data_IF_969868205290
#
_entry.id   IF_969868205290
#
_cell.length_a   1.000
_cell.length_b   1.000
_cell.length_c   1.000
_cell.angle_alpha   90.00
_cell.angle_beta   90.00
_cell.angle_gamma   90.00
#
_symmetry.space_group_name_H-M   'P 1'
#
loop_
_entity.id
_entity.type
_entity.pdbx_description
1 polymer ?
#
# COMPACT_ATOMS: atom_id res chain seq x y z
N UNK A 1 9.19 -40.88 8.86
CA UNK A 1 8.92 -39.92 9.49
C UNK A 1 8.41 -38.76 8.58
N UNK A 2 6.70 -38.67 8.91
CA UNK A 2 6.09 -37.44 8.91
C UNK A 2 5.58 -36.48 10.02
N UNK A 3 5.61 -35.31 9.37
CA UNK A 3 5.35 -34.37 10.72
C UNK A 3 4.18 -33.42 9.89
N UNK A 4 2.72 -33.39 9.90
CA UNK A 4 2.31 -32.58 9.41
C UNK A 4 2.16 -31.04 9.96
N UNK A 5 1.62 -30.14 9.07
CA UNK A 5 1.41 -29.01 9.09
C UNK A 5 -0.10 -28.98 9.35
N UNK A 6 -0.47 -28.23 10.88
CA UNK A 6 -2.19 -28.03 11.18
C UNK A 6 -2.62 -26.62 10.19
N UNK A 7 -3.33 -27.02 9.90
CA UNK A 7 -4.65 -26.58 8.95
C UNK A 7 -5.34 -25.84 9.70
N UNK A 8 -5.43 -24.43 10.16
CA UNK A 8 -6.77 -23.33 11.20
C UNK A 8 -7.66 -23.22 10.13
N UNK A 9 -8.82 -23.93 10.46
CA UNK A 9 -10.67 -23.82 10.11
C UNK A 9 -11.04 -22.43 10.71
N UNK A 10 -11.24 -21.69 10.24
CA UNK A 10 -12.58 -20.87 10.98
C UNK A 10 -13.89 -20.70 9.70
N UNK A 11 -14.80 -21.30 10.41
CA UNK A 11 -16.17 -21.31 9.95
C UNK A 11 -17.67 -20.49 10.53
N UNK A 12 -17.89 -19.62 9.93
CA UNK A 12 -19.23 -19.29 10.01
C UNK A 12 -20.17 -19.51 9.03
N UNK A 13 -21.32 -19.97 9.12
CA UNK A 13 -22.48 -20.41 8.38
C UNK A 13 -23.47 -18.81 8.42
N UNK A 14 -24.26 -18.69 6.91
CA UNK A 14 -25.71 -18.64 7.31
C UNK A 14 -26.20 -18.74 5.66
N UNK A 15 -27.19 -19.81 5.77
CA UNK A 15 -28.10 -20.29 4.74
C UNK A 15 -29.19 -19.30 4.83
N UNK A 16 -29.56 -18.97 3.48
CA UNK A 16 -31.14 -18.53 3.65
C UNK A 16 -31.14 -18.53 1.99
N UNK A 17 -32.12 -19.23 1.68
CA UNK A 17 -32.73 -19.37 0.02
C UNK A 17 -33.73 -18.25 -0.54
N UNK A 18 -33.58 -18.56 -1.48
CA UNK A 18 -35.44 -18.43 -2.29
C UNK A 18 -34.72 -18.19 -3.75
N UNK A 19 -35.13 -18.98 -5.08
CA UNK A 19 -35.86 -18.44 -6.40
C UNK A 19 -35.88 -17.45 -6.69
N UNK A 20 -35.98 -17.42 -8.34
CA UNK A 20 -35.96 -16.00 -9.13
C UNK A 20 -37.39 -15.65 -9.72
N UNK A 21 -37.43 -14.04 -9.98
CA UNK A 21 -38.35 -13.88 -10.62
C UNK A 21 -37.50 -12.76 -12.04
N UNK A 22 -37.90 -13.12 -13.22
CA UNK A 22 -37.16 -12.24 -14.29
C UNK A 22 -38.39 -11.14 -14.94
N UNK A 23 -37.82 -10.13 -15.26
CA UNK A 23 -38.72 -9.21 -15.86
C UNK A 23 -37.90 -8.36 -16.71
N UNK A 24 -38.04 -8.00 -17.50
CA UNK A 24 -36.96 -7.22 -18.87
C UNK A 24 -37.71 -5.83 -18.46
N UNK A 25 -36.62 -5.01 -19.00
CA UNK A 25 -36.57 -4.08 -20.09
C UNK A 25 -35.90 -2.89 -19.50
N UNK A 26 -35.00 -2.32 -20.28
CA UNK A 26 -35.20 -0.32 -20.92
C UNK A 26 -33.36 -0.36 -21.12
N UNK A 27 -32.62 -0.56 -21.34
CA UNK A 27 -31.60 0.40 -21.70
C UNK A 27 -31.69 1.64 -21.20
N UNK A 28 -30.73 1.90 -20.52
CA UNK A 28 -29.83 3.58 -20.26
C UNK A 28 -28.52 3.49 -20.25
N UNK A 29 -27.81 3.72 -21.36
CA UNK A 29 -26.55 4.22 -21.96
C UNK A 29 -26.08 5.07 -20.37
N UNK A 30 -25.67 4.24 -19.46
CA UNK A 30 -25.31 5.47 -18.11
C UNK A 30 -23.86 4.99 -18.02
N UNK A 31 -23.24 6.10 -18.93
CA UNK A 31 -21.18 6.50 -18.29
C UNK A 31 -21.36 5.81 -17.15
N UNK A 32 -20.28 4.88 -16.59
CA UNK A 32 -19.72 4.97 -15.95
C UNK A 32 -18.58 5.44 -15.10
N UNK A 33 -19.19 6.28 -14.47
CA UNK A 33 -18.68 7.04 -13.41
C UNK A 33 -18.81 6.25 -12.32
N UNK A 34 -17.70 5.49 -11.39
CA UNK A 34 -17.54 4.51 -10.23
C UNK A 34 -18.04 4.78 -9.24
N UNK A 35 -19.49 5.27 -9.00
CA UNK A 35 -20.07 5.53 -8.14
C UNK A 35 -19.70 5.60 -6.22
N UNK A 36 -19.48 6.48 -5.87
CA UNK A 36 -18.80 6.37 -4.11
C UNK A 36 -20.79 5.67 -3.61
N UNK A 37 -19.94 5.00 -3.01
CA UNK A 37 -20.77 4.16 -1.78
C UNK A 37 -21.31 4.67 -1.21
N UNK A 38 -23.03 5.20 -0.91
CA UNK A 38 -23.34 6.11 0.08
C UNK A 38 -23.58 5.85 1.66
N UNK A 39 -22.88 4.56 2.05
CA UNK A 39 -22.48 4.67 3.63
C UNK A 39 -21.38 4.99 3.56
N UNK A 40 -20.18 5.79 3.45
CA UNK A 40 -18.97 5.83 3.77
C UNK A 40 -19.05 7.41 3.84
N UNK A 41 -18.33 7.54 4.95
CA UNK A 41 -18.43 8.55 5.31
C UNK A 41 -17.24 9.47 4.17
N UNK A 42 -16.99 10.33 3.59
CA UNK A 42 -16.54 10.72 2.32
C UNK A 42 -14.71 10.17 3.11
N UNK A 43 -14.54 9.49 2.26
CA UNK A 43 -13.41 8.36 2.73
C UNK A 43 -11.92 10.10 2.07
N UNK A 44 -12.41 10.71 1.13
CA UNK A 44 -11.40 12.07 1.03
C UNK A 44 -11.52 13.02 1.85
N UNK A 45 -9.96 12.88 2.66
CA UNK A 45 -9.73 14.53 3.35
C UNK A 45 -10.17 15.46 2.41
N UNK A 46 -10.58 16.70 3.13
CA UNK A 46 -10.54 17.88 2.80
C UNK A 46 -9.42 18.68 1.76
N UNK A 47 -9.51 18.96 0.30
CA UNK A 47 -8.46 18.78 -1.05
C UNK A 47 -7.73 17.84 -1.38
N UNK A 48 -8.21 16.40 -1.14
CA UNK A 48 -7.94 15.61 -1.70
C UNK A 48 -7.97 15.53 -3.33
N UNK A 49 -9.28 15.69 -3.44
CA UNK A 49 -9.61 15.57 -4.76
C UNK A 49 -9.21 16.77 -6.07
N UNK A 50 -8.82 17.98 -5.66
CA UNK A 50 -7.74 18.97 -6.33
C UNK A 50 -5.78 18.31 -6.36
N UNK A 51 -5.43 17.62 -5.24
CA UNK A 51 -4.18 16.69 -5.71
C UNK A 51 -4.46 15.60 -6.19
N UNK A 52 -5.58 14.89 -6.07
CA UNK A 52 -5.41 13.63 -7.20
C UNK A 52 -5.45 14.53 -8.46
N UNK A 53 -6.39 15.61 -8.75
CA UNK A 53 -6.78 16.05 -10.42
C UNK A 53 -5.47 16.24 -10.56
N UNK A 54 -4.96 16.99 -10.21
CA UNK A 54 -3.52 18.06 -10.13
C UNK A 54 -2.29 16.92 -10.51
N UNK A 55 -2.33 15.50 -9.92
CA UNK A 55 -1.25 14.63 -9.99
C UNK A 55 -2.13 13.59 -11.39
N UNK A 56 -3.38 13.70 -11.55
CA UNK A 56 -3.56 13.17 -12.62
C UNK A 56 -3.09 13.73 -14.12
N UNK A 57 -3.60 14.93 -13.80
CA UNK A 57 -3.52 16.11 -14.98
C UNK A 57 -2.06 16.09 -15.68
N UNK A 58 -1.12 15.80 -14.71
CA UNK A 58 0.52 16.12 -14.90
C UNK A 58 1.44 14.99 -14.04
N UNK A 59 1.54 13.54 -14.05
CA UNK A 59 2.15 12.83 -13.46
C UNK A 59 3.76 12.94 -13.57
N UNK A 60 3.93 13.79 -12.75
CA UNK A 60 6.11 13.56 -12.57
C UNK A 60 6.47 13.17 -10.96
N UNK A 61 7.69 12.86 -11.07
CA UNK A 61 8.24 12.79 -9.68
C UNK A 61 7.55 13.94 -8.35
N UNK A 62 8.05 15.02 -8.84
CA UNK A 62 7.69 15.89 -8.06
C UNK A 62 5.85 16.35 -7.65
N UNK A 63 5.34 15.78 -8.95
CA UNK A 63 4.05 15.87 -8.66
C UNK A 63 3.50 14.67 -7.04
N UNK A 64 3.91 13.60 -7.72
CA UNK A 64 4.23 12.67 -6.53
C UNK A 64 4.40 12.52 -5.08
N UNK A 65 5.59 13.31 -5.29
CA UNK A 65 6.48 13.83 -3.91
C UNK A 65 4.98 14.86 -3.27
N UNK A 66 4.73 15.63 -3.67
CA UNK A 66 3.46 16.31 -3.01
C UNK A 66 2.61 15.64 -2.50
N UNK A 67 2.19 14.79 -3.89
CA UNK A 67 0.95 14.09 -3.30
C UNK A 67 0.98 13.33 -2.28
N UNK A 68 2.35 12.58 -2.07
CA UNK A 68 3.04 11.95 -0.86
C UNK A 68 2.80 12.54 0.66
N UNK A 69 3.08 13.85 0.45
CA UNK A 69 3.32 14.87 1.59
C UNK A 69 1.93 15.36 2.24
N UNK A 70 1.37 15.64 1.23
CA UNK A 70 -0.25 15.81 1.29
C UNK A 70 -0.80 14.70 1.64
N UNK A 71 -1.20 13.65 1.47
CA UNK A 71 -1.59 12.45 2.41
C UNK A 71 -1.03 11.70 3.44
N UNK A 72 0.40 12.16 3.55
CA UNK A 72 0.79 11.49 4.68
C UNK A 72 0.43 12.12 5.78
N UNK A 73 -0.57 13.49 5.75
CA UNK A 73 -1.21 13.97 7.19
C UNK A 73 -2.30 13.71 7.03
N UNK A 74 -2.83 12.87 6.18
CA UNK A 74 -4.27 12.37 6.00
C UNK A 74 -4.76 11.01 6.76
N UNK A 75 -5.94 10.42 6.96
CA UNK A 75 -6.30 8.97 7.56
C UNK A 75 -6.19 8.44 6.44
N UNK A 76 -5.68 8.39 5.12
CA UNK A 76 -5.29 7.80 3.88
C UNK A 76 -3.25 8.30 3.96
N UNK A 77 -2.70 7.60 5.11
CA UNK A 77 -1.61 7.85 5.02
C UNK A 77 -0.65 6.88 4.18
N UNK A 78 -1.26 5.84 3.91
CA UNK A 78 -1.02 4.63 3.55
C UNK A 78 -0.98 5.15 1.48
N UNK A 79 -1.76 5.82 1.14
CA UNK A 79 -1.17 6.76 0.05
C UNK A 79 -0.27 7.96 0.01
N UNK A 80 0.34 8.31 1.31
CA UNK A 80 1.17 8.68 1.48
C UNK A 80 2.84 8.08 1.13
N UNK A 81 2.34 6.89 1.91
CA UNK A 81 3.63 5.53 1.94
C UNK A 81 3.97 5.58 0.03
N UNK A 82 2.24 4.93 -0.66
CA UNK A 82 2.77 4.33 -1.97
C UNK A 82 3.30 5.67 -2.61
N UNK A 83 2.51 7.09 -2.84
CA UNK A 83 3.30 8.02 -3.52
C UNK A 83 4.79 8.43 -3.63
N UNK A 84 4.96 8.32 -2.00
CA UNK A 84 6.58 8.48 -2.07
C UNK A 84 7.42 7.25 -2.44
N UNK A 85 7.03 6.15 -2.40
CA UNK A 85 7.80 4.93 -3.03
C UNK A 85 7.84 5.86 -4.66
N UNK A 86 6.77 5.75 -5.06
CA UNK A 86 6.49 5.97 -6.69
C UNK A 86 7.28 7.31 -7.08
N UNK A 87 7.50 8.59 -6.24
CA UNK A 87 8.62 9.51 -6.56
C UNK A 87 9.82 8.78 -6.39
N UNK A 88 10.26 8.10 -5.36
CA UNK A 88 11.74 7.93 -5.71
C UNK A 88 11.85 6.92 -6.97
N UNK A 89 11.01 6.17 -6.58
CA UNK A 89 11.15 4.42 -7.64
C UNK A 89 11.08 5.67 -9.14
N UNK A 90 10.83 6.67 -9.31
CA UNK A 90 10.55 7.98 -10.91
C UNK A 90 11.92 8.43 -10.66
N UNK A 91 12.44 9.21 -9.86
CA UNK A 91 13.52 9.44 -9.61
C UNK A 91 14.34 10.25 -8.10
N UNK A 92 15.51 9.02 -8.00
CA UNK A 92 16.36 8.99 -6.66
C UNK A 92 16.81 10.07 -6.74
N UNK A 93 17.47 10.81 -7.57
CA UNK A 93 18.18 11.83 -7.26
C UNK A 93 17.58 13.20 -6.94
N UNK A 94 16.19 13.31 -7.30
CA UNK A 94 15.49 14.37 -7.05
C UNK A 94 15.54 14.97 -5.40
N UNK A 95 15.07 16.38 -6.04
CA UNK A 95 15.21 17.67 -4.75
C UNK A 95 14.48 17.02 -3.47
N UNK A 96 13.26 16.30 -3.74
CA UNK A 96 12.20 15.83 -2.60
C UNK A 96 12.93 14.76 -2.17
N UNK A 97 13.88 13.68 -2.49
CA UNK A 97 13.58 12.49 -1.87
C UNK A 97 14.06 12.19 -0.34
N UNK A 98 14.73 13.22 0.41
CA UNK A 98 15.08 13.73 1.34
C UNK A 98 13.58 14.01 2.35
N UNK A 99 12.99 14.62 1.97
CA UNK A 99 11.66 15.40 2.83
C UNK A 99 10.60 14.31 2.69
N UNK A 100 10.51 13.44 1.23
CA UNK A 100 9.65 12.22 0.94
C UNK A 100 10.34 11.44 2.03
N UNK A 101 11.05 10.76 2.31
CA UNK A 101 12.00 9.91 2.84
C UNK A 101 11.90 9.85 4.72
N UNK A 102 12.38 11.35 4.99
CA UNK A 102 11.34 11.58 6.21
C UNK A 102 9.93 11.60 6.62
N UNK A 103 9.06 11.91 5.74
CA UNK A 103 7.87 12.38 5.77
C UNK A 103 7.09 10.52 6.12
N UNK A 104 7.83 9.42 4.91
CA UNK A 104 7.66 8.28 4.88
C UNK A 104 7.88 7.57 6.07
N UNK A 105 8.78 7.43 7.14
CA UNK A 105 9.17 7.24 7.92
C UNK A 105 8.61 7.87 9.61
N UNK A 106 7.53 9.01 9.27
CA UNK A 106 6.99 9.32 10.23
C UNK A 106 5.98 8.97 10.02
N UNK A 107 5.10 8.66 8.86
CA UNK A 107 3.93 8.33 8.89
C UNK A 107 3.66 6.69 9.42
N UNK A 108 4.67 5.77 9.38
CA UNK A 108 4.83 4.73 9.71
C UNK A 108 5.14 4.66 11.48
N UNK A 109 5.94 5.72 12.15
CA UNK A 109 6.60 5.65 13.38
C UNK A 109 5.05 6.57 14.07
N UNK A 110 4.54 7.36 13.19
CA UNK A 110 2.90 7.42 14.25
C UNK A 110 1.70 6.62 13.71
N UNK A 111 2.24 5.61 12.84
CA UNK A 111 0.49 4.87 13.01
C UNK A 111 0.89 3.62 12.93
N UNK A 112 2.14 3.04 13.27
CA UNK A 112 2.27 1.55 14.22
C UNK A 112 2.35 1.74 15.25
N UNK A 113 1.30 0.68 15.89
CA UNK A 113 1.22 0.78 17.37
C UNK A 113 1.41 -0.52 17.68
N UNK A 114 1.84 -0.72 19.12
CA UNK A 114 1.92 -2.06 19.54
C UNK A 114 1.23 -2.61 21.29
N UNK A 115 0.58 -2.98 21.03
CA UNK A 115 -0.22 -3.07 22.28
C UNK A 115 0.19 -4.67 23.08
N UNK A 116 -0.19 -5.13 24.28
CA UNK A 116 -0.28 -6.62 24.69
C UNK A 116 -1.62 -7.07 24.49
N UNK A 117 -1.56 -8.01 24.14
CA UNK A 117 -3.29 -9.08 24.10
C UNK A 117 -3.04 -9.95 24.79
N UNK A 118 -4.31 -10.30 25.01
CA UNK A 118 -5.10 -10.93 26.34
C UNK A 118 -3.88 -11.92 27.44
N UNK A 119 -3.37 -12.48 26.09
CA UNK A 119 -2.05 -13.59 26.70
C UNK A 119 -0.85 -13.33 27.37
N UNK A 120 -0.86 -11.68 27.10
CA UNK A 120 0.43 -10.54 27.49
C UNK A 120 1.36 -10.46 26.15
N UNK A 121 1.15 -11.03 24.69
CA UNK A 121 1.98 -11.33 23.58
C UNK A 121 1.98 -10.18 23.15
N UNK A 122 3.06 -9.45 22.79
CA UNK A 122 3.23 -8.11 21.72
C UNK A 122 2.21 -8.56 20.23
N UNK A 123 1.36 -7.61 20.45
CA UNK A 123 0.72 -7.55 18.82
C UNK A 123 0.88 -5.86 18.75
N UNK A 124 1.69 -6.23 16.85
CA UNK A 124 1.87 -4.96 16.05
C UNK A 124 0.77 -4.34 15.34
N UNK A 125 0.00 -3.02 15.00
CA UNK A 125 -1.37 -3.28 14.67
C UNK A 125 -0.60 -1.68 13.30
N UNK A 126 -1.38 -1.61 12.41
CA UNK A 126 -0.95 -0.07 11.68
C UNK A 126 -2.45 0.17 11.22
N UNK A 127 -2.34 1.55 11.07
CA UNK A 127 -3.41 2.39 10.57
C UNK A 127 -3.08 3.44 9.50
N UNK A 128 -3.57 3.34 7.96
CA UNK A 128 -3.37 3.67 6.75
C UNK A 128 -3.99 3.95 5.93
N UNK A 129 -5.31 3.51 6.29
CA UNK A 129 -7.05 3.72 5.81
C UNK A 129 -7.51 4.14 7.10
N UNK A 130 -8.54 4.75 6.32
CA UNK A 130 -9.62 5.38 7.33
C UNK A 130 -11.18 4.69 7.56
N UNK A 131 -11.60 4.03 8.57
CA UNK A 131 -12.45 3.36 9.31
C UNK A 131 -12.23 1.86 8.93
N UNK A 132 -13.39 1.26 8.62
CA UNK A 132 -13.51 -0.10 8.68
C UNK A 132 -13.45 -0.34 6.95
N UNK A 133 -12.91 -1.84 6.38
CA UNK A 133 -12.86 -1.83 5.16
C UNK A 133 -14.22 -2.13 4.48
N UNK A 134 -14.69 -1.03 3.50
CA UNK A 134 -15.83 -1.20 2.38
C UNK A 134 -15.82 -2.16 1.80
N UNK A 135 -16.75 -3.08 1.77
CA UNK A 135 -16.48 -4.50 0.85
C UNK A 135 -17.75 -4.37 0.18
N UNK A 136 -18.06 -4.30 -0.90
CA UNK A 136 -18.96 -4.34 -2.29
C UNK A 136 -19.17 -5.29 -2.88
N UNK A 137 -20.05 -5.44 -3.53
CA UNK A 137 -20.43 -6.79 -4.81
C UNK A 137 -20.84 -5.89 -6.10
N UNK A 138 -19.46 -6.46 -6.73
CA UNK A 138 -18.89 -5.83 -8.14
C UNK A 138 -19.46 -7.18 -9.27
N UNK A 139 -19.01 -6.53 -10.42
CA UNK A 139 -19.66 -7.33 -10.83
C UNK A 139 -18.56 -8.85 -11.39
N UNK A 140 -17.62 -8.89 -10.81
CA UNK A 140 -16.81 -9.97 -11.32
C UNK A 140 -16.38 -10.94 -9.18
N UNK A 141 -17.24 -10.16 -8.63
CA UNK A 141 -17.49 -10.41 -6.86
C UNK A 141 -17.30 -9.28 -5.89
N UNK A 142 -16.53 -9.79 -5.09
CA UNK A 142 -16.56 -9.06 -4.03
C UNK A 142 -15.43 -7.90 -4.48
N UNK A 143 -15.11 -6.35 -4.32
CA UNK A 143 -14.39 -5.47 -4.58
C UNK A 143 -13.92 -4.91 -2.83
N UNK A 144 -12.83 -4.14 -3.20
CA UNK A 144 -12.24 -3.52 -1.81
C UNK A 144 -12.10 -2.40 -2.41
N UNK A 145 -11.92 -1.20 -1.44
CA UNK A 145 -11.33 0.48 -1.69
C UNK A 145 -9.85 -0.21 -1.68
N UNK A 146 -9.23 0.47 -2.72
CA UNK A 146 -7.57 0.72 -3.01
C UNK A 146 -6.66 0.76 -1.51
N UNK A 147 -7.15 2.05 -1.13
CA UNK A 147 -6.86 2.63 0.18
C UNK A 147 -6.60 1.17 1.58
N UNK A 148 -8.00 0.48 1.69
CA UNK A 148 -7.53 -0.30 2.44
C UNK A 148 -6.90 -1.46 2.14
N UNK A 149 -6.51 -1.93 0.82
CA UNK A 149 -6.05 -2.93 0.17
C UNK A 149 -4.41 -2.59 0.37
N UNK A 150 -4.15 -1.03 0.38
CA UNK A 150 -2.57 -1.11 0.51
C UNK A 150 -2.38 -0.91 2.42
N UNK A 151 -3.59 -0.44 2.99
CA UNK A 151 -3.30 -1.38 4.71
C UNK A 151 -3.15 -2.75 5.08
N UNK A 152 -3.82 -3.12 4.01
CA UNK A 152 -3.85 -4.97 4.45
C UNK A 152 -2.08 -5.62 4.19
N UNK A 153 -1.80 -5.17 2.79
CA UNK A 153 -0.54 -5.43 2.60
C UNK A 153 0.86 -4.80 3.30
N UNK A 154 0.84 -3.58 3.61
CA UNK A 154 1.54 -2.86 3.96
C UNK A 154 1.60 -3.40 5.92
N UNK A 155 0.34 -3.37 6.43
CA UNK A 155 -0.32 -3.85 7.76
C UNK A 155 0.10 -5.39 8.69
N UNK A 156 0.44 -6.35 7.24
CA UNK A 156 0.55 -7.76 7.41
C UNK A 156 1.92 -8.00 7.59
N UNK A 157 2.63 -6.89 6.26
CA UNK A 157 4.25 -6.60 6.63
C UNK A 157 4.98 -6.60 7.81
N UNK A 158 4.21 -5.08 8.18
CA UNK A 158 4.89 -4.04 9.06
C UNK A 158 4.50 -4.29 10.55
N UNK A 159 3.47 -4.70 10.94
CA UNK A 159 2.82 -5.59 12.01
C UNK A 159 3.79 -6.51 12.91
N UNK A 160 4.84 -6.81 12.71
CA UNK A 160 5.62 -7.86 13.01
C UNK A 160 5.89 -7.54 13.95
N UNK A 161 6.09 -8.70 15.30
CA UNK A 161 5.93 -8.34 16.61
C UNK A 161 7.74 -7.38 17.30
N UNK A 162 7.90 -7.13 18.16
CA UNK A 162 8.75 -6.89 18.99
C UNK A 162 9.95 -6.10 18.81
N UNK A 163 10.04 -5.43 17.57
CA UNK A 163 11.53 -4.31 17.99
C UNK A 163 10.93 -2.83 18.14
N UNK A 164 12.10 -2.24 18.37
CA UNK A 164 12.54 -0.99 18.33
C UNK A 164 12.30 0.11 17.13
N UNK A 165 11.51 1.03 16.92
CA UNK A 165 11.43 1.89 15.39
C UNK A 165 12.67 1.69 15.05
N UNK A 166 13.12 1.12 14.41
CA UNK A 166 14.65 1.11 13.95
C UNK A 166 14.34 1.08 11.74
N UNK A 167 15.36 1.49 10.99
CA UNK A 167 15.33 1.01 9.91
C UNK A 167 15.51 -0.28 9.38
N UNK A 168 16.10 -0.99 10.44
CA UNK A 168 16.10 -2.75 10.32
C UNK A 168 14.54 -3.44 9.90
N UNK A 169 13.61 -2.74 11.09
CA UNK A 169 12.19 -3.17 11.19
C UNK A 169 11.32 -3.06 10.05
N UNK A 170 11.79 -1.78 9.14
CA UNK A 170 11.38 -1.30 7.71
C UNK A 170 11.64 -2.28 6.81
N UNK A 171 12.37 -2.34 7.03
CA UNK A 171 13.66 -3.29 5.54
C UNK A 171 12.72 -4.97 6.14
N UNK A 172 12.84 -5.40 7.07
CA UNK A 172 12.27 -6.66 7.07
C UNK A 172 10.69 -6.53 7.00
N UNK A 173 10.08 -6.02 7.22
CA UNK A 173 8.42 -5.62 6.63
C UNK A 173 8.22 -5.78 5.48
N UNK A 174 9.31 -4.66 4.22
CA UNK A 174 9.20 -4.86 2.94
C UNK A 174 9.72 -5.98 2.21
N UNK A 175 10.71 -6.77 3.19
CA UNK A 175 11.47 -8.24 2.50
C UNK A 175 10.40 -9.43 2.61
N UNK A 176 8.90 -9.35 3.99
CA UNK A 176 8.09 -10.18 3.96
C UNK A 176 7.16 -9.20 2.80
N UNK A 177 6.89 -8.65 2.47
CA UNK A 177 6.01 -7.99 1.61
C UNK A 177 6.42 -8.07 -0.08
N UNK A 178 7.48 -8.30 -0.19
CA UNK A 178 7.92 -8.67 -1.73
C UNK A 178 8.37 -10.03 -1.54
N UNK A 179 8.49 -10.73 -0.31
CA UNK A 179 8.42 -12.00 -0.93
C UNK A 179 6.61 -13.21 -1.07
N UNK A 180 5.98 -12.28 -0.08
CA UNK A 180 4.48 -12.49 -0.32
C UNK A 180 4.14 -12.42 -1.72
N UNK A 181 4.47 -10.93 -2.48
CA UNK A 181 4.35 -10.97 -4.19
C UNK A 181 4.91 -12.05 -4.85
N UNK A 182 6.30 -12.31 -4.42
CA UNK A 182 6.90 -12.83 -5.80
C UNK A 182 5.96 -14.40 -5.77
N UNK A 183 5.74 -14.90 -4.53
CA UNK A 183 5.16 -16.20 -4.13
C UNK A 183 3.45 -16.20 -4.32
N UNK A 184 2.97 -15.24 -4.86
CA UNK A 184 1.61 -14.69 -5.02
C UNK A 184 0.53 -15.29 -3.98
N UNK A 185 1.21 -14.78 -2.32
CA UNK A 185 0.34 -15.17 -1.39
C UNK A 185 -0.04 -14.18 -0.80
N UNK A 186 0.28 -12.12 -1.61
CA UNK A 186 -0.18 -11.08 -1.28
C UNK A 186 -0.63 -11.04 -3.27
N UNK A 187 -1.86 -10.75 -3.24
CA UNK A 187 -2.13 -10.23 -4.46
C UNK A 187 -1.68 -8.95 -4.78
N UNK A 188 -0.80 -8.71 -6.34
CA UNK A 188 -0.72 -7.52 -6.75
C UNK A 188 -1.77 -6.47 -6.78
N UNK A 189 -1.97 -4.90 -6.80
CA UNK A 189 -3.28 -4.17 -6.36
C UNK A 189 -2.40 -3.01 -7.24
N UNK A 190 -1.25 -2.72 -7.26
CA UNK A 190 -0.74 -1.54 -8.40
C UNK A 190 0.05 -1.92 -9.07
N UNK A 191 0.56 -0.95 -9.96
CA UNK A 191 1.60 -0.99 -10.58
C UNK A 191 3.44 -1.36 -9.88
N UNK A 192 3.53 -0.18 -9.49
CA UNK A 192 4.74 -0.22 -8.01
C UNK A 192 5.13 -1.13 -7.86
N UNK A 193 4.02 -2.62 -7.31
CA UNK A 193 4.38 -3.95 -6.95
C UNK A 193 5.30 -4.96 -7.83
N UNK A 194 4.87 -4.87 -9.24
CA UNK A 194 5.95 -5.50 -9.99
C UNK A 194 6.88 -5.22 -10.43
N UNK A 195 6.71 -3.66 -10.17
CA UNK A 195 8.62 -2.98 -10.51
C UNK A 195 9.17 -3.47 -9.43
N UNK A 196 8.62 -3.07 -7.86
CA UNK A 196 9.37 -3.41 -6.85
C UNK A 196 10.13 -5.19 -6.48
N UNK A 197 8.92 -5.81 -7.14
CA UNK A 197 9.77 -6.98 -7.21
C UNK A 197 10.93 -7.30 -8.30
N UNK A 198 10.79 -6.98 -9.36
CA UNK A 198 11.93 -6.63 -10.04
C UNK A 198 13.11 -6.36 -9.61
N UNK A 199 12.65 -4.92 -8.72
CA UNK A 199 13.67 -4.15 -8.11
C UNK A 199 14.55 -5.29 -7.20
N UNK A 200 13.83 -6.16 -6.22
CA UNK A 200 14.15 -6.64 -5.48
C UNK A 200 14.81 -8.08 -5.82
N UNK A 201 14.47 -8.47 -7.01
CA UNK A 201 15.08 -9.80 -7.50
C UNK A 201 16.56 -9.09 -8.17
N UNK A 202 16.79 -8.19 -8.69
CA UNK A 202 18.09 -6.95 -9.00
C UNK A 202 18.78 -7.31 -7.68
N UNK A 203 18.48 -7.03 -6.81
CA UNK A 203 19.12 -7.35 -5.15
C UNK A 203 18.87 -5.42 -5.23
N UNK A 204 17.96 -4.65 -5.11
CA UNK A 204 17.82 -3.16 -4.81
C UNK A 204 17.49 -3.17 -3.97
N UNK A 205 16.56 -3.77 -3.44
CA UNK A 205 15.43 -3.39 -2.13
C UNK A 205 16.03 -3.15 -1.10
N UNK A 206 17.17 -3.40 -0.22
CA UNK A 206 17.61 -2.59 1.03
C UNK A 206 17.99 -0.92 0.31
N UNK A 207 18.42 -0.79 -0.70
CA UNK A 207 18.84 0.47 -1.62
C UNK A 207 17.90 1.21 -1.67
N UNK A 208 16.84 0.60 -2.19
CA UNK A 208 15.68 1.86 -2.24
C UNK A 208 14.56 2.16 -1.14
N UNK A 209 14.82 1.06 0.08
CA UNK A 209 14.46 1.57 1.30
C UNK A 209 14.82 2.83 2.06
N UNK A 210 16.33 2.44 1.94
CA UNK A 210 17.23 3.23 2.46
C UNK A 210 16.63 5.06 1.85
N UNK A 211 16.49 4.97 0.30
CA UNK A 211 16.65 6.39 -0.20
C UNK A 211 15.07 7.06 0.37
N UNK A 212 14.01 5.43 0.55
CA UNK A 212 12.76 6.24 0.35
C UNK A 212 12.13 6.13 2.13
N UNK A 213 13.37 5.73 3.18
CA UNK A 213 12.60 6.08 4.38
C UNK A 213 13.64 6.42 5.23
N UNK A 214 15.34 6.46 4.61
CA UNK A 214 16.33 6.00 5.65
C UNK A 214 16.45 7.59 5.94
N UNK A 215 15.78 8.81 5.47
CA UNK A 215 16.04 10.22 6.30
C UNK A 215 15.06 10.09 7.71
N UNK A 216 14.83 8.99 8.15
CA UNK A 216 14.30 9.19 9.15
C UNK A 216 14.74 8.17 10.04
N UNK A 217 15.61 7.46 10.08
CA UNK A 217 16.99 6.46 10.65
C UNK A 217 18.36 7.59 10.50
N UNK A 218 18.69 8.36 11.09
CA UNK A 218 20.02 9.21 9.90
C UNK A 218 21.26 7.88 10.89
N UNK A 219 21.26 7.59 11.94
CA UNK A 219 22.25 6.67 12.67
C UNK A 219 22.32 5.12 12.05
N UNK A 220 21.53 4.71 11.10
CA UNK A 220 21.68 3.39 10.54
C UNK A 220 21.59 3.72 9.17
N UNK A 221 21.45 4.61 8.50
CA UNK A 221 21.56 4.97 7.09
C UNK A 221 22.95 5.04 6.36
N UNK A 222 24.05 5.42 7.20
CA UNK A 222 25.54 4.81 6.62
C UNK A 222 26.15 3.92 6.60
N UNK A 223 25.42 2.98 7.00
CA UNK A 223 25.42 1.19 6.99
C UNK A 223 24.92 1.00 5.31
N UNK A 224 23.91 1.72 5.12
CA UNK A 224 23.19 1.55 4.02
C UNK A 224 23.70 2.08 2.47
N UNK A 225 24.55 2.87 2.60
CA UNK A 225 25.31 3.90 1.68
C UNK A 225 25.39 3.91 0.44
N UNK A 226 25.93 2.78 0.09
CA UNK A 226 26.41 2.22 -0.87
C UNK A 226 24.97 1.12 -1.40
N UNK A 227 24.59 0.45 -0.81
CA UNK A 227 23.21 -0.19 -1.58
C UNK A 227 22.18 1.00 -2.30
N UNK A 228 22.26 2.29 -1.14
CA UNK A 228 21.27 3.49 -1.58
C UNK A 228 22.08 3.84 -3.00
N UNK A 229 23.40 4.12 -2.93
CA UNK A 229 23.69 4.17 -4.62
C UNK A 229 23.83 3.28 -5.40
N UNK A 230 23.69 2.51 -5.13
CA UNK A 230 23.71 1.13 -6.31
C UNK A 230 21.95 0.96 -6.78
N UNK A 231 21.10 1.03 -6.28
CA UNK A 231 19.86 1.54 -6.13
C UNK A 231 19.79 2.74 -7.31
N UNK A 232 20.38 4.08 -7.06
CA UNK A 232 20.03 5.01 -8.07
C UNK A 232 20.01 4.71 -9.02
N UNK A 233 21.34 3.96 -9.29
CA UNK A 233 21.88 3.46 -10.53
C UNK A 233 20.83 2.83 -11.20
N UNK A 234 20.45 1.79 -10.45
CA UNK A 234 19.25 0.55 -11.17
C UNK A 234 18.16 1.41 -11.46
N UNK A 235 17.81 1.89 -10.69
CA UNK A 235 16.42 3.30 -10.93
C UNK A 235 16.76 3.93 -12.15
N UNK A 236 18.10 4.57 -12.41
CA UNK A 236 18.17 5.35 -13.32
C UNK A 236 17.97 4.76 -14.92
N UNK A 237 18.69 3.61 -14.83
CA UNK A 237 18.27 2.54 -15.95
C UNK A 237 17.40 1.55 -16.00
N UNK A 238 16.30 1.56 -15.08
CA UNK A 238 14.81 0.80 -14.89
C UNK A 238 13.67 2.05 -14.53
N UNK A 239 13.78 3.10 -14.95
CA UNK A 239 12.37 4.02 -13.76
C UNK A 239 11.87 3.40 -13.99
N UNK A 240 10.62 3.49 -12.86
CA UNK A 240 9.23 3.48 -13.31
C UNK A 240 8.21 4.70 -13.67
N UNK A 241 7.25 4.20 -14.14
CA UNK A 241 6.59 5.34 -15.14
C UNK A 241 5.23 4.29 -15.39
N UNK A 242 4.52 4.87 -14.14
CA UNK A 242 2.89 4.06 -13.90
C UNK A 242 2.25 5.05 -15.09
N UNK A 243 1.25 4.02 -15.50
CA UNK A 243 0.73 4.02 -16.77
C UNK A 243 -0.64 5.42 -16.09
N UNK A 244 -1.02 5.49 -15.28
CA UNK A 244 -2.29 6.21 -14.01
C UNK A 244 -1.80 6.26 -12.81
N UNK A 245 -2.19 6.92 -11.74
CA UNK A 245 -1.82 7.44 -10.37
C UNK A 245 -3.15 6.09 -9.81
N UNK A 246 -2.35 5.49 -8.96
CA UNK A 246 -3.53 4.83 -8.53
C UNK A 246 -4.55 5.54 -7.24
N UNK A 247 -5.70 5.61 -7.31
CA UNK A 247 -6.70 6.13 -6.70
C UNK A 247 -7.06 6.00 -5.21
N UNK A 248 -7.16 6.37 -4.08
CA UNK A 248 -7.58 6.03 -2.82
C UNK A 248 -8.94 5.38 -3.22
N UNK A 249 -9.83 5.32 -3.40
CA UNK A 249 -11.23 4.60 -4.08
C UNK A 249 -11.29 4.45 -5.10
N UNK A 250 -10.27 3.53 -5.93
CA UNK A 250 -10.24 2.47 -6.98
C UNK A 250 -10.75 1.63 -6.22
N UNK A 251 -11.97 1.12 -6.97
CA UNK A 251 -12.52 -0.76 -6.57
C UNK A 251 -11.77 -1.41 -6.86
N UNK A 252 -11.38 -2.32 -6.47
CA UNK A 252 -10.41 -3.48 -6.54
C UNK A 252 -11.18 -4.83 -6.74
N UNK A 253 -11.16 -5.78 -7.29
CA UNK A 253 -11.88 -7.42 -6.86
C UNK A 253 -10.90 -7.66 -6.28
N UNK A 254 -11.47 -8.71 -5.07
CA UNK A 254 -10.55 -9.80 -4.07
C UNK A 254 -10.86 -10.97 -4.56
N UNK A 255 -9.81 -11.29 -4.70
CA UNK A 255 -8.99 -13.13 -4.76
C UNK A 255 -10.47 -13.92 -4.09
N UNK A 256 -11.26 -14.92 -5.57
CA UNK A 256 -12.12 -15.88 -4.93
C UNK A 256 -11.15 -16.93 -3.97
N UNK A 257 -11.81 -16.77 -2.03
CA UNK A 257 -11.19 -18.14 -1.71
C UNK A 257 -11.86 -19.17 -2.07
#
# INVERSE_FOLDING_TARGET
MSTKLALVCWLALACGGSSPSSSSSSDTTSSTTGGEHPSMPSLRPPGSQEELARLAASPSPDAYARASLFFAQTDLAGFGLLYGMTAVAMDPSGAFVGGVARSNADVLRRRLTSELDENGQRVGSIRLAPGGMPVQQGPHGPEATLSHLVELELGTSLSAIGEAWTFERVRGGFDTLVRGLINGQIPSFVELDAWLVTLARAGHLDGFLALTFGAGFPDEIPTYRAAADAARVWIAAHPFRPGRPARPDDWIPLPAR
#
